data_IF_903666409511
#
_entry.id   IF_903666409511
#
_cell.length_a   1.000
_cell.length_b   1.000
_cell.length_c   1.000
_cell.angle_alpha   90.00
_cell.angle_beta   90.00
_cell.angle_gamma   90.00
#
_symmetry.space_group_name_H-M   'P 1'
#
loop_
_entity.id
_entity.type
_entity.pdbx_description
1 polymer ?
#
# COMPACT_ATOMS: atom_id res chain seq x y z
N UNK A 1 -14.98 7.23 -13.28
CA UNK A 1 -14.44 7.41 -12.41
C UNK A 1 -14.60 6.82 -11.12
N UNK A 2 -13.97 6.04 -10.25
CA UNK A 2 -13.84 5.61 -9.26
C UNK A 2 -12.48 5.65 -8.15
N UNK A 3 -12.80 5.26 -6.98
CA UNK A 3 -11.61 5.52 -6.21
C UNK A 3 -11.65 4.11 -5.03
N UNK A 4 -10.75 3.47 -5.22
CA UNK A 4 -10.45 1.90 -4.53
C UNK A 4 -9.84 2.49 -3.65
N UNK A 5 -10.14 2.19 -2.21
CA UNK A 5 -9.43 2.42 -0.90
C UNK A 5 -8.30 0.72 -0.86
N UNK A 6 -7.35 0.98 -0.95
CA UNK A 6 -6.72 0.38 0.05
C UNK A 6 -6.62 0.07 1.44
N UNK A 7 -6.91 -1.13 2.14
CA UNK A 7 -7.05 -0.76 3.58
C UNK A 7 -5.82 -1.96 4.16
N UNK A 8 -5.53 -2.36 5.59
CA UNK A 8 -4.45 -3.30 5.50
C UNK A 8 -5.77 -4.18 6.51
N UNK A 9 -5.41 -5.33 5.91
CA UNK A 9 -5.84 -6.65 6.57
C UNK A 9 -5.61 -6.92 8.47
N UNK A 10 -4.77 -6.91 8.19
CA UNK A 10 -4.17 -7.08 9.42
C UNK A 10 -3.16 -5.82 10.05
N UNK A 11 -2.91 -6.04 11.63
CA UNK A 11 -2.48 -5.31 12.55
C UNK A 11 -0.59 -5.11 11.88
N UNK A 12 -0.06 -4.53 12.30
CA UNK A 12 1.75 -4.37 12.15
C UNK A 12 2.20 -3.02 12.02
N UNK A 13 3.05 -2.96 11.35
CA UNK A 13 4.33 -1.98 11.12
C UNK A 13 4.18 -1.82 9.53
N UNK A 14 3.66 -0.41 8.80
CA UNK A 14 4.15 -0.22 7.23
C UNK A 14 5.57 0.04 6.94
N UNK A 15 5.33 -0.80 5.60
CA UNK A 15 6.68 -0.46 4.67
C UNK A 15 6.27 0.21 3.50
N UNK A 16 6.53 1.25 3.05
CA UNK A 16 6.54 1.61 1.63
C UNK A 16 7.68 1.19 0.91
N UNK A 17 8.94 0.48 1.67
CA UNK A 17 9.75 -0.29 1.04
C UNK A 17 10.41 -1.30 1.07
N UNK A 18 11.21 -1.93 0.61
CA UNK A 18 11.52 -3.90 1.08
C UNK A 18 12.31 -3.21 1.81
N UNK A 19 13.25 -2.56 1.87
CA UNK A 19 14.21 -2.47 2.82
C UNK A 19 14.68 -0.88 2.89
N UNK A 20 15.06 -0.28 4.33
CA UNK A 20 15.49 1.24 4.03
C UNK A 20 16.67 1.48 2.82
N UNK A 21 17.62 0.53 2.60
CA UNK A 21 18.24 1.34 1.19
C UNK A 21 17.91 0.95 0.28
N UNK A 22 16.31 0.43 -0.05
CA UNK A 22 15.64 0.18 -1.41
C UNK A 22 15.03 1.31 -2.05
N UNK A 23 14.68 1.46 -3.10
CA UNK A 23 13.22 2.39 -2.96
C UNK A 23 12.28 2.05 -2.80
N UNK A 24 11.35 3.05 -3.12
CA UNK A 24 10.02 2.55 -2.88
C UNK A 24 9.47 1.58 -3.50
N UNK A 25 8.37 0.94 -3.68
CA UNK A 25 7.56 -0.32 -4.45
C UNK A 25 6.58 0.80 -5.64
N UNK A 26 6.16 1.94 -4.81
CA UNK A 26 5.12 2.99 -5.70
C UNK A 26 5.28 4.13 -5.19
N UNK A 27 4.88 5.19 -6.13
CA UNK A 27 4.92 6.52 -5.60
C UNK A 27 3.29 7.15 -6.17
N UNK A 28 3.17 7.98 -5.44
CA UNK A 28 1.69 9.11 -5.95
C UNK A 28 2.19 9.28 -7.45
N UNK A 29 1.32 8.90 -8.37
CA UNK A 29 1.24 9.56 -9.61
C UNK A 29 1.26 7.83 -10.29
N UNK A 30 2.06 6.68 -9.61
CA UNK A 30 2.15 5.55 -10.59
C UNK A 30 1.01 4.66 -11.28
N UNK A 31 1.28 4.28 -12.33
CA UNK A 31 0.22 3.34 -13.03
C UNK A 31 -0.05 1.61 -12.08
N UNK A 32 -0.73 1.10 -11.60
CA UNK A 32 -0.54 -0.08 -10.84
C UNK A 32 -1.54 -1.32 -11.41
N UNK A 33 -1.25 -2.12 -11.09
CA UNK A 33 -2.04 -3.49 -11.23
C UNK A 33 -2.66 -4.42 -10.09
N UNK A 34 -3.85 -4.55 -10.22
CA UNK A 34 -4.29 -5.06 -9.20
C UNK A 34 -3.44 -6.04 -8.18
N UNK A 35 -2.44 -6.58 -8.96
CA UNK A 35 -1.57 -7.59 -8.43
C UNK A 35 -0.63 -6.79 -7.93
N UNK A 36 -0.06 -5.69 -8.02
CA UNK A 36 1.14 -5.16 -7.79
C UNK A 36 0.93 -4.50 -6.43
N UNK A 37 2.67 -5.17 -5.73
CA UNK A 37 2.37 -4.89 -4.51
C UNK A 37 2.67 -3.66 -3.67
N UNK A 38 2.05 -2.71 -2.76
CA UNK A 38 2.22 -1.54 -2.70
C UNK A 38 2.74 -1.20 -1.55
N UNK A 39 3.08 -2.13 -0.75
CA UNK A 39 3.46 -2.04 0.04
C UNK A 39 4.06 -3.44 1.35
N UNK A 40 4.38 -3.67 2.68
CA UNK A 40 4.44 -5.01 3.48
C UNK A 40 4.03 -3.78 4.80
N UNK A 41 3.73 -4.90 5.49
CA UNK A 41 3.25 -4.95 6.57
C UNK A 41 3.70 -6.05 7.70
N UNK A 42 4.61 -5.53 8.78
CA UNK A 42 5.49 -6.33 9.77
C UNK A 42 4.71 -6.82 10.96
N UNK A 43 4.33 -7.86 10.99
CA UNK A 43 3.67 -9.10 12.32
C UNK A 43 4.53 -10.05 12.56
N UNK A 44 4.64 -9.72 13.65
CA UNK A 44 5.86 -10.67 14.53
C UNK A 44 7.08 -11.39 13.65
N UNK A 45 7.77 -10.57 13.24
CA UNK A 45 9.29 -10.58 12.44
C UNK A 45 8.78 -11.44 10.83
N UNK A 46 7.36 -11.21 10.41
CA UNK A 46 7.06 -11.72 9.10
C UNK A 46 6.67 -10.95 8.95
N UNK A 47 6.46 -10.84 7.11
CA UNK A 47 6.05 -9.67 6.34
C UNK A 47 4.95 -10.36 5.43
N UNK A 48 3.81 -9.37 5.40
CA UNK A 48 2.97 -9.18 4.56
C UNK A 48 2.55 -8.11 3.38
N UNK A 49 2.85 -8.91 1.96
CA UNK A 49 2.54 -8.19 1.20
C UNK A 49 0.97 -7.65 0.99
N UNK A 50 1.49 -5.85 0.82
CA UNK A 50 0.03 -5.18 0.65
C UNK A 50 -0.22 -5.54 -1.06
N UNK A 51 -1.48 -5.69 -1.61
CA UNK A 51 -1.49 -5.41 -3.06
C UNK A 51 -2.68 -4.30 -3.19
N UNK A 52 -2.11 -4.09 -4.75
CA UNK A 52 -2.82 -2.78 -5.25
C UNK A 52 -4.43 -3.00 -5.14
N UNK A 53 -4.48 -4.32 -5.02
CA UNK A 53 -6.27 -4.53 -5.07
C UNK A 53 -7.13 -4.37 -6.59
N UNK A 54 -6.66 -3.42 -7.30
CA UNK A 54 -7.58 -2.90 -8.20
C UNK A 54 -6.24 -1.99 -9.78
N UNK A 55 -6.73 -2.19 -10.98
CA UNK A 55 -6.06 -1.29 -11.41
C UNK A 55 -6.32 0.03 -11.87
N UNK A 56 -5.06 0.53 -11.64
CA UNK A 56 -5.50 2.08 -12.01
C UNK A 56 -4.23 2.91 -11.76
N UNK A 57 -4.09 4.68 -11.09
CA UNK A 57 -3.20 5.29 -10.60
C UNK A 57 -3.26 5.42 -9.20
N UNK A 58 -2.29 5.61 -8.34
CA UNK A 58 -2.33 5.98 -7.26
C UNK A 58 -2.00 7.33 -6.67
N UNK A 59 -3.22 7.66 -6.37
CA UNK A 59 -3.29 8.95 -5.95
C UNK A 59 -3.11 9.53 -4.43
N UNK A 60 -2.98 9.16 -3.65
CA UNK A 60 -2.36 9.14 -1.93
C UNK A 60 -1.85 8.14 -1.49
N UNK A 61 -1.33 8.44 -0.67
CA UNK A 61 -0.69 7.50 0.62
C UNK A 61 -1.49 7.97 1.54
N UNK A 62 -1.87 7.08 2.41
CA UNK A 62 -2.27 7.58 4.23
C UNK A 62 -2.00 7.36 5.31
N UNK A 63 -0.87 7.04 4.95
CA UNK A 63 -0.05 6.42 6.32
C UNK A 63 2.00 6.27 5.65
N UNK A 64 2.08 6.83 6.67
CA UNK A 64 4.04 7.18 6.10
C UNK A 64 4.42 5.41 6.31
N UNK A 65 5.60 5.31 5.92
CA UNK A 65 6.98 4.31 6.19
C UNK A 65 6.73 3.67 8.12
N UNK A 66 6.84 2.76 8.32
CA UNK A 66 7.33 2.68 9.65
C UNK A 66 6.09 3.26 10.16
N UNK A 67 4.69 3.09 9.69
CA UNK A 67 3.69 3.75 10.95
C UNK A 67 3.12 2.10 11.46
N UNK A 68 2.56 2.35 12.42
CA UNK A 68 1.71 1.55 13.11
C UNK A 68 0.47 1.60 12.22
N UNK A 69 -0.10 0.40 12.41
CA UNK A 69 -1.70 0.41 11.73
C UNK A 69 -2.23 -0.87 11.82
N UNK A 70 -3.80 -0.64 12.11
CA UNK A 70 -4.28 -1.37 12.54
C UNK A 70 -5.12 -2.55 11.33
N UNK A 71 -6.16 -3.46 11.35
CA UNK A 71 -6.88 -3.83 10.56
C UNK A 71 -7.98 -3.12 10.22
N UNK A 72 -8.11 -2.58 8.80
CA UNK A 72 -9.08 -1.67 8.36
C UNK A 72 -8.70 -0.38 8.09
N UNK A 73 -7.18 0.14 8.55
CA UNK A 73 -6.67 1.41 8.74
C UNK A 73 -6.45 1.47 7.01
N UNK A 74 -6.65 2.66 6.30
CA UNK A 74 -6.62 3.22 5.15
C UNK A 74 -4.79 2.90 4.68
N UNK A 75 -4.51 2.39 3.48
CA UNK A 75 -3.10 2.77 3.11
C UNK A 75 -3.17 4.14 2.05
N UNK A 76 -3.69 3.61 1.14
CA UNK A 76 -3.75 3.97 -0.24
C UNK A 76 -5.10 3.91 -1.06
N UNK A 77 -4.79 5.02 -1.30
CA UNK A 77 -6.45 5.16 -2.82
C UNK A 77 -5.72 5.41 -4.06
N UNK A 78 -6.68 4.45 -4.65
CA UNK A 78 -6.20 4.07 -6.19
C UNK A 78 -7.34 5.08 -6.96
N UNK A 79 -7.26 5.70 -8.11
CA UNK A 79 -8.59 6.48 -8.96
C UNK A 79 -8.31 4.85 -10.02
N UNK A 80 -9.50 4.28 -10.09
CA UNK A 80 -10.20 3.57 -11.26
C UNK A 80 -10.59 3.74 -12.07
N UNK A 81 -10.78 2.93 -13.10
CA UNK A 81 -11.29 3.93 -14.71
C UNK A 81 -10.69 4.59 -15.37
N UNK A 82 -11.04 4.75 -16.72
CA UNK A 82 -10.40 5.67 -17.30
C UNK A 82 -11.36 6.91 -17.44
#
# INVERSE_FOLDING_TARGET
MAIHEVQSPIPGIFYRRPSPDQPEFLNIGDTVSAGDTIGLVEVMKQFAEIKAGADGVITAFHVDSEAIIGPGDLIASIQTGA
#
